data_IF_061731830528
#
_entry.id   IF_061731830528
#
_cell.length_a   1.000
_cell.length_b   1.000
_cell.length_c   1.000
_cell.angle_alpha   90.00
_cell.angle_beta   90.00
_cell.angle_gamma   90.00
#
_symmetry.space_group_name_H-M   'P 1'
#
loop_
_entity.id
_entity.type
_entity.pdbx_description
1 polymer ?
#
# COMPACT_ATOMS: atom_id res chain seq x y z
N UNK A 1 4.70 -14.47 10.89
CA UNK A 1 3.77 -15.16 9.92
C UNK A 1 3.81 -16.76 9.75
N UNK A 2 5.03 -17.08 9.64
CA UNK A 2 6.31 -18.14 9.64
C UNK A 2 7.20 -18.48 10.54
N UNK A 3 7.08 -19.03 11.26
CA UNK A 3 7.82 -19.89 12.55
C UNK A 3 7.95 -21.29 11.99
N UNK A 4 9.38 -21.68 11.80
CA UNK A 4 9.53 -23.30 11.91
C UNK A 4 8.70 -24.02 11.95
N UNK A 5 7.81 -24.66 11.84
CA UNK A 5 6.26 -25.76 12.61
C UNK A 5 5.19 -25.12 11.69
N UNK A 6 4.88 -24.02 11.60
CA UNK A 6 3.56 -23.18 11.59
C UNK A 6 2.84 -23.33 9.83
N UNK A 7 4.16 -23.64 9.23
CA UNK A 7 3.80 -24.02 7.36
C UNK A 7 2.14 -24.49 7.19
N UNK A 8 2.40 -25.90 8.55
CA UNK A 8 1.12 -26.46 8.05
C UNK A 8 -0.04 -26.12 8.66
N UNK A 9 -0.10 -25.36 9.68
CA UNK A 9 -1.52 -24.59 10.34
C UNK A 9 -1.92 -23.76 9.13
N UNK A 10 -0.84 -22.90 8.78
CA UNK A 10 -1.65 -21.76 7.67
C UNK A 10 -1.95 -22.48 6.10
N UNK A 11 -1.42 -23.69 6.19
CA UNK A 11 -1.73 -24.57 5.08
C UNK A 11 -3.80 -25.27 5.41
N UNK A 12 -3.58 -25.44 6.51
CA UNK A 12 -4.74 -26.07 6.87
C UNK A 12 -5.79 -24.94 7.08
N UNK A 13 -5.66 -23.71 7.17
CA UNK A 13 -6.25 -22.44 7.12
C UNK A 13 -6.56 -22.13 6.15
N UNK A 14 -5.92 -21.91 5.01
CA UNK A 14 -6.26 -21.51 3.49
C UNK A 14 -7.52 -22.62 3.22
N UNK A 15 -6.95 -23.98 3.49
CA UNK A 15 -8.08 -25.14 3.27
C UNK A 15 -9.37 -25.02 3.68
N UNK A 16 -9.39 -24.33 4.93
CA UNK A 16 -10.52 -24.26 5.73
C UNK A 16 -11.92 -23.39 5.38
N UNK A 17 -10.74 -22.09 4.31
CA UNK A 17 -11.33 -21.31 3.71
C UNK A 17 -11.38 -21.76 2.29
N UNK A 18 -11.60 -22.62 2.07
CA UNK A 18 -11.78 -23.00 0.69
C UNK A 18 -10.84 -23.05 -0.67
N UNK A 19 -9.95 -23.11 -0.05
CA UNK A 19 -8.66 -22.76 -1.30
C UNK A 19 -7.19 -23.82 -1.00
N UNK A 20 -7.00 -25.15 -1.40
CA UNK A 20 -6.05 -25.84 -1.25
C UNK A 20 -4.57 -25.41 -2.38
N UNK A 21 -3.86 -24.88 -2.29
CA UNK A 21 -2.58 -24.89 -2.44
C UNK A 21 -2.05 -25.31 -2.98
N UNK A 22 -1.07 -25.48 -3.94
CA UNK A 22 -0.13 -26.43 -4.50
C UNK A 22 0.74 -26.53 -3.18
N UNK A 23 1.40 -27.64 -3.16
CA UNK A 23 2.70 -27.74 -2.02
C UNK A 23 3.69 -26.98 -2.30
N UNK A 24 4.31 -27.03 -3.58
CA UNK A 24 5.78 -26.21 -3.96
C UNK A 24 4.85 -24.70 -3.62
N UNK A 25 4.02 -24.59 -4.42
CA UNK A 25 3.50 -23.05 -4.86
C UNK A 25 3.25 -22.12 -3.14
N UNK A 26 2.78 -23.33 -2.08
CA UNK A 26 2.73 -22.70 -1.01
C UNK A 26 4.35 -22.73 -0.33
N UNK A 27 5.17 -23.53 -0.54
CA UNK A 27 6.35 -23.45 -0.08
C UNK A 27 7.58 -22.30 -0.79
N UNK A 28 7.12 -21.98 -1.94
CA UNK A 28 8.15 -21.16 -2.07
C UNK A 28 7.20 -19.33 -1.82
N UNK A 29 5.91 -19.88 -1.57
CA UNK A 29 5.44 -18.81 -0.95
C UNK A 29 5.99 -18.29 0.74
N UNK A 30 6.15 -19.20 1.23
CA UNK A 30 6.56 -19.20 2.76
C UNK A 30 8.26 -18.67 2.67
N UNK A 31 8.71 -19.22 1.56
CA UNK A 31 10.28 -18.79 1.16
C UNK A 31 10.56 -17.09 1.00
N UNK A 32 9.47 -16.92 0.18
CA UNK A 32 9.22 -15.00 0.01
C UNK A 32 8.79 -14.56 1.03
N UNK A 33 7.73 -14.88 1.82
CA UNK A 33 7.42 -14.46 3.31
C UNK A 33 8.90 -14.42 4.01
N UNK A 34 9.47 -15.44 4.09
CA UNK A 34 10.71 -15.09 5.18
C UNK A 34 11.91 -14.55 4.82
N UNK A 35 11.84 -13.97 3.51
CA UNK A 35 13.10 -13.23 2.82
C UNK A 35 12.78 -11.54 2.75
N UNK A 36 11.23 -11.37 2.81
CA UNK A 36 11.02 -10.36 3.06
C UNK A 36 10.78 -9.65 1.72
N UNK A 37 10.67 -10.65 0.51
CA UNK A 37 10.14 -10.43 -1.05
C UNK A 37 8.94 -10.30 -1.62
N UNK A 38 8.51 -9.44 -2.29
CA UNK A 38 7.49 -9.25 -3.27
C UNK A 38 7.84 -11.02 -4.12
N UNK A 39 6.15 -11.58 -3.78
CA UNK A 39 6.57 -13.23 -4.57
C UNK A 39 5.53 -12.63 -6.06
N UNK A 40 6.12 -13.73 -6.73
CA UNK A 40 5.59 -13.51 -8.19
C UNK A 40 4.75 -14.93 -8.62
N UNK A 41 3.17 -15.20 -8.54
CA UNK A 41 2.75 -15.73 -8.91
C UNK A 41 2.80 -15.58 -10.63
N UNK A 42 3.16 -16.49 -11.80
CA UNK A 42 2.57 -16.15 -13.19
C UNK A 42 1.95 -18.00 -13.45
N UNK A 43 1.38 -17.60 -14.48
CA UNK A 43 0.82 -18.53 -15.17
C UNK A 43 -0.60 -18.25 -15.82
N UNK A 44 -1.23 -18.87 -16.67
CA UNK A 44 -2.34 -18.78 -17.16
C UNK A 44 -3.63 -18.27 -16.97
N UNK A 45 -4.24 -17.38 -17.82
CA UNK A 45 -5.64 -16.79 -17.17
C UNK A 45 -6.68 -18.15 -16.22
N UNK A 46 -7.52 -17.67 -15.21
CA UNK A 46 -7.81 -18.79 -14.71
C UNK A 46 -7.28 -19.85 -14.05
N UNK A 47 -6.03 -20.03 -13.72
CA UNK A 47 -5.21 -20.49 -12.80
C UNK A 47 -5.21 -20.29 -11.41
N UNK A 48 -6.51 -19.92 -11.23
CA UNK A 48 -6.12 -19.50 -10.05
C UNK A 48 -5.39 -18.39 -8.80
N UNK A 49 -4.71 -17.63 -9.63
CA UNK A 49 -3.28 -16.72 -9.28
C UNK A 49 -3.69 -15.35 -8.29
N UNK A 50 -5.19 -15.34 -8.02
CA UNK A 50 -5.71 -14.12 -7.75
C UNK A 50 -6.57 -14.95 -6.45
N UNK A 51 -6.72 -16.38 -6.42
CA UNK A 51 -7.28 -16.57 -5.82
C UNK A 51 -6.65 -16.74 -4.41
N UNK A 52 -5.27 -17.52 -4.58
CA UNK A 52 -4.56 -17.44 -3.72
C UNK A 52 -4.17 -16.33 -1.93
N UNK A 53 -3.84 -14.98 -2.91
CA UNK A 53 -3.75 -13.80 -1.81
C UNK A 53 -5.27 -13.72 -1.19
N UNK A 54 -5.89 -14.15 -1.89
CA UNK A 54 -7.49 -14.01 -1.44
C UNK A 54 -8.32 -14.83 -0.47
N UNK A 55 -7.69 -15.75 -0.34
CA UNK A 55 -7.93 -17.06 0.73
C UNK A 55 -6.79 -16.89 1.82
N UNK A 56 -5.79 -16.74 1.46
CA UNK A 56 -4.53 -16.43 2.48
C UNK A 56 -4.80 -14.83 3.44
N UNK A 57 -5.43 -13.79 2.65
CA UNK A 57 -6.34 -12.69 3.38
C UNK A 57 -7.08 -13.33 3.93
N UNK A 58 -8.55 -13.66 3.75
CA UNK A 58 -9.44 -14.64 4.55
C UNK A 58 -8.90 -15.45 5.69
N UNK A 59 -8.11 -16.13 5.47
CA UNK A 59 -7.72 -16.99 5.94
C UNK A 59 -6.79 -16.39 7.63
N UNK A 60 -6.35 -15.03 6.99
CA UNK A 60 -5.13 -14.57 8.42
C UNK A 60 -6.07 -13.37 8.92
N UNK A 61 -7.42 -13.68 8.45
CA UNK A 61 -8.24 -12.11 8.65
C UNK A 61 -7.21 -10.72 8.58
N UNK A 62 -6.64 -10.73 6.94
CA UNK A 62 -5.82 -9.50 6.95
C UNK A 62 -6.41 -8.69 5.80
N UNK A 63 -6.24 -7.59 5.67
CA UNK A 63 -6.80 -6.41 5.03
C UNK A 63 -5.92 -6.51 3.69
N UNK A 64 -6.69 -5.66 2.99
CA UNK A 64 -6.17 -6.57 1.34
C UNK A 64 -6.06 -5.18 0.41
N UNK A 65 -5.43 -4.80 -0.18
CA UNK A 65 -5.77 -3.86 -1.21
C UNK A 65 -4.77 -4.35 -2.37
N UNK A 66 -5.42 -4.39 -3.21
CA UNK A 66 -5.57 -4.53 -4.72
C UNK A 66 -5.12 -3.59 -5.65
N UNK A 67 -3.98 -3.55 -6.68
CA UNK A 67 -4.10 -2.88 -7.83
C UNK A 67 -3.97 -3.49 -9.04
N UNK A 68 -4.88 -3.19 -9.82
CA UNK A 68 -5.11 -4.17 -11.36
C UNK A 68 -4.72 -3.37 -11.82
N UNK A 69 -3.85 -4.44 -13.43
CA UNK A 69 -3.10 -3.96 -14.62
C UNK A 69 -4.00 -3.53 -15.28
N UNK A 70 -3.60 -2.07 -16.03
CA UNK A 70 -4.31 -1.36 -16.96
C UNK A 70 -3.46 -0.61 -17.70
N UNK A 71 -3.59 -0.51 -19.19
CA UNK A 71 -3.37 0.56 -20.01
C UNK A 71 -3.73 1.95 -19.44
N UNK A 72 -2.93 3.09 -19.14
CA UNK A 72 -2.57 4.06 -18.55
C UNK A 72 -3.17 4.39 -17.36
N UNK A 73 -2.80 3.22 -16.76
CA UNK A 73 -2.52 3.36 -14.79
C UNK A 73 -1.25 4.44 -14.42
N UNK A 74 -1.75 5.37 -13.55
CA UNK A 74 -0.90 6.50 -13.70
C UNK A 74 -0.54 6.32 -11.67
N UNK A 75 0.69 6.93 -11.55
CA UNK A 75 1.39 6.52 -10.32
C UNK A 75 0.18 7.82 -9.23
N UNK A 76 0.11 8.35 -9.83
CA UNK A 76 -1.76 9.04 -8.42
C UNK A 76 -2.62 8.10 -8.04
N UNK A 77 -2.84 7.41 -8.78
CA UNK A 77 -4.43 6.21 -8.75
C UNK A 77 -3.95 5.46 -7.75
N UNK A 78 -2.44 5.04 -7.95
CA UNK A 78 -1.95 3.62 -7.22
C UNK A 78 -1.45 4.35 -5.72
N UNK A 79 -0.19 5.00 -5.73
CA UNK A 79 0.59 5.50 -4.28
C UNK A 79 -0.31 6.95 -3.73
N UNK A 80 -0.64 8.00 -4.46
CA UNK A 80 -0.95 9.28 -3.24
C UNK A 80 -1.72 10.47 -4.37
N UNK A 81 -2.55 11.37 -4.24
CA UNK A 81 -2.19 12.54 -5.13
C UNK A 81 -3.32 13.45 -3.94
N UNK A 82 -2.99 14.70 -3.93
CA UNK A 82 -3.81 15.52 -3.26
C UNK A 82 -4.73 16.09 -3.64
N UNK A 83 -5.74 16.52 -2.64
CA UNK A 83 -7.37 16.80 -2.77
C UNK A 83 -7.25 18.28 -3.04
N UNK A 84 -6.91 18.68 -4.42
CA UNK A 84 -6.74 19.74 -4.77
C UNK A 84 -8.09 20.98 -4.50
N UNK A 85 -9.25 20.27 -4.53
CA UNK A 85 -10.51 20.96 -4.10
C UNK A 85 -10.35 21.44 -3.09
N UNK A 86 -10.31 20.11 -1.79
CA UNK A 86 -10.23 20.86 -0.69
C UNK A 86 -9.44 21.86 -0.31
N UNK A 87 -8.25 21.51 -0.60
CA UNK A 87 -7.05 21.86 -0.28
C UNK A 87 -7.21 23.70 -1.33
N UNK A 88 -8.12 24.24 -1.98
CA UNK A 88 -8.78 25.18 -2.27
C UNK A 88 -9.75 25.55 -1.88
N UNK A 89 -11.00 25.05 -1.11
CA UNK A 89 -12.17 25.41 -0.01
C UNK A 89 -10.74 26.04 1.16
N UNK A 90 -9.81 25.28 1.86
CA UNK A 90 -9.52 25.30 2.61
C UNK A 90 -8.76 26.63 3.05
N UNK A 91 -7.78 27.30 1.40
CA UNK A 91 -7.06 28.31 1.44
C UNK A 91 -8.23 29.46 0.95
N UNK A 92 -9.70 29.16 0.84
CA UNK A 92 -10.49 30.44 0.44
C UNK A 92 -10.95 31.03 2.20
N UNK A 93 -11.04 29.80 2.69
CA UNK A 93 -11.41 29.86 3.85
C UNK A 93 -10.41 31.06 4.68
N UNK A 94 -9.37 30.59 4.75
CA UNK A 94 -8.09 30.82 5.20
C UNK A 94 -8.03 32.82 4.81
N UNK A 95 -8.00 32.68 3.49
CA UNK A 95 -8.04 34.06 3.00
C UNK A 95 -9.20 35.17 3.44
N UNK A 96 -10.59 34.78 3.71
CA UNK A 96 -11.61 35.11 4.45
C UNK A 96 -11.36 36.00 6.05
N UNK A 97 -10.76 34.80 6.21
CA UNK A 97 -10.66 34.70 7.78
C UNK A 97 -8.98 36.11 8.32
N UNK A 98 -7.86 35.54 7.20
CA UNK A 98 -6.77 36.80 7.28
C UNK A 98 -7.25 38.19 7.30
N UNK A 99 -8.41 38.43 6.44
CA UNK A 99 -9.16 39.73 6.27
C UNK A 99 -9.71 40.45 7.33
N UNK A 100 -9.73 39.97 8.41
CA UNK A 100 -10.05 40.45 10.11
C UNK A 100 -9.08 40.39 10.51
N UNK A 101 -7.91 40.25 10.53
CA UNK A 101 -6.63 40.02 11.67
C UNK A 101 -6.15 41.59 11.02
N UNK A 102 -5.22 41.92 12.05
CA UNK A 102 -4.38 42.93 11.66
C UNK A 102 -3.65 42.88 10.91
N UNK A 103 -2.96 43.89 9.49
CA UNK A 103 -2.18 43.74 8.82
C UNK A 103 -1.19 43.21 8.85
N UNK A 104 -0.13 43.49 9.81
CA UNK A 104 1.01 42.67 10.54
C UNK A 104 0.68 41.47 10.72
N UNK A 105 -0.49 40.54 10.97
CA UNK A 105 -0.58 39.11 11.43
C UNK A 105 -0.77 38.63 10.07
N UNK A 106 -1.22 39.15 9.14
CA UNK A 106 -2.44 38.53 7.94
C UNK A 106 -1.04 37.65 7.23
N UNK A 107 0.39 37.95 6.75
CA UNK A 107 1.39 37.47 6.14
C UNK A 107 1.62 36.11 6.97
N UNK A 108 1.48 36.08 7.98
CA UNK A 108 2.06 34.94 9.44
C UNK A 108 1.05 33.84 8.84
N UNK A 109 -0.27 34.21 9.02
CA UNK A 109 -1.20 33.57 9.74
C UNK A 109 -1.48 32.69 8.08
N UNK A 110 -1.47 32.99 6.85
CA UNK A 110 -1.42 32.74 5.21
C UNK A 110 -0.25 32.15 4.95
N UNK A 111 0.61 32.21 5.23
CA UNK A 111 2.25 31.56 5.49
C UNK A 111 1.91 30.21 5.99
N UNK A 112 1.33 30.16 7.14
CA UNK A 112 0.90 28.84 7.96
C UNK A 112 -0.24 28.03 7.70
N UNK A 113 -1.00 29.32 6.60
CA UNK A 113 -2.29 28.17 6.26
C UNK A 113 -1.82 27.55 5.21
N UNK A 114 -0.55 27.94 4.25
CA UNK A 114 -0.23 27.79 3.09
C UNK A 114 0.75 26.28 3.21
N UNK A 115 1.63 26.47 3.93
CA UNK A 115 2.05 25.23 5.21
C UNK A 115 1.12 23.70 4.96
N UNK A 116 -0.23 24.83 5.99
CA UNK A 116 -0.84 23.23 6.37
C UNK A 116 -1.66 22.97 5.02
N UNK A 117 -1.95 22.92 4.41
CA UNK A 117 -2.20 22.11 3.21
C UNK A 117 -1.74 21.52 2.62
N UNK A 118 -0.59 20.60 2.97
CA UNK A 118 0.21 19.64 2.64
C UNK A 118 0.48 18.67 4.05
N UNK A 119 -0.77 18.73 4.93
CA UNK A 119 -1.43 17.60 6.23
C UNK A 119 -1.99 16.52 5.43
N UNK A 120 -1.80 15.79 6.20
CA UNK A 120 -2.52 14.10 6.08
C UNK A 120 -4.17 14.08 5.36
N UNK A 121 -4.99 15.33 5.98
CA UNK A 121 -5.99 14.88 5.71
C UNK A 121 -6.49 15.29 4.19
N UNK A 122 -5.85 16.30 3.85
CA UNK A 122 -5.69 16.60 2.05
C UNK A 122 -4.60 14.91 0.90
N UNK A 123 -4.19 14.55 2.14
CA UNK A 123 -3.47 13.26 0.85
C UNK A 123 -4.51 12.01 1.02
N UNK A 124 -4.69 11.76 -0.69
CA UNK A 124 -5.56 10.55 -1.24
C UNK A 124 -4.48 9.76 -1.38
N UNK A 125 -4.86 8.56 -0.22
CA UNK A 125 -4.03 7.41 -0.82
C UNK A 125 -4.59 6.69 -1.93
N UNK A 126 -4.09 5.91 -3.13
CA UNK A 126 -4.08 4.95 -3.34
C UNK A 126 -4.05 3.48 -3.05
N UNK A 127 -4.41 2.44 -3.39
CA UNK A 127 -4.36 1.48 -2.61
C UNK A 127 -2.63 0.55 -2.19
N UNK A 128 -1.39 1.02 -3.14
CA UNK A 128 -0.72 0.62 -2.96
C UNK A 128 -0.17 1.36 -1.65
N UNK A 129 -0.35 3.18 -1.41
CA UNK A 129 -0.47 4.15 -0.24
C UNK A 129 -1.09 3.50 0.98
N UNK A 130 -2.01 3.31 0.62
CA UNK A 130 -3.09 2.40 1.87
C UNK A 130 -2.85 1.06 2.53
N UNK A 131 -1.67 0.33 1.60
CA UNK A 131 -1.20 -0.78 1.89
C UNK A 131 -0.36 -0.58 3.04
N UNK A 132 0.87 0.68 2.68
CA UNK A 132 1.75 0.92 3.53
C UNK A 132 1.84 2.42 4.85
N UNK A 133 0.23 2.39 4.39
CA UNK A 133 0.00 3.45 5.74
C UNK A 133 -0.83 2.30 6.84
N UNK A 134 -1.09 1.32 6.04
CA UNK A 134 -2.06 -0.04 7.13
C UNK A 134 -0.79 -0.69 7.07
N UNK A 135 0.05 -0.80 6.99
CA UNK A 135 1.33 -1.48 7.63
C UNK A 135 2.00 -0.72 8.71
N UNK A 136 2.14 0.51 8.43
CA UNK A 136 2.79 1.17 9.83
C UNK A 136 1.84 1.18 10.82
N UNK A 137 0.59 1.52 10.64
CA UNK A 137 -0.53 1.58 11.43
C UNK A 137 -0.30 0.41 12.63
N UNK A 138 -0.24 -0.78 12.00
CA UNK A 138 -0.12 -2.28 12.44
C UNK A 138 1.03 -2.19 13.08
N UNK A 139 2.19 -1.86 13.09
CA UNK A 139 3.32 -1.74 13.44
C UNK A 139 3.61 -1.09 14.42
N UNK A 140 2.74 0.06 14.38
CA UNK A 140 2.74 0.62 15.97
C UNK A 140 1.38 0.54 16.82
N UNK A 141 0.55 -0.46 16.28
CA UNK A 141 -0.18 -1.01 17.08
C UNK A 141 -0.05 -1.82 18.58
N UNK A 142 -0.53 -1.63 19.53
CA UNK A 142 -0.41 -3.00 20.61
C UNK A 142 -1.76 -3.35 21.53
N UNK A 143 -1.74 -4.98 20.67
CA UNK A 143 -0.53 -5.45 20.30
C UNK A 143 -0.55 -5.10 19.06
N UNK A 144 0.75 -5.54 18.46
CA UNK A 144 0.97 -5.30 17.04
C UNK A 144 0.57 -6.16 16.33
N UNK A 145 -0.41 -5.61 15.20
CA UNK A 145 -0.82 -6.37 14.29
C UNK A 145 -0.28 -6.61 13.13
N UNK A 146 -0.92 -7.94 12.54
CA UNK A 146 -0.37 -8.22 11.44
C UNK A 146 -0.43 -7.32 10.27
N UNK A 147 0.61 -7.36 8.98
CA UNK A 147 0.69 -6.25 8.05
C UNK A 147 -0.33 -6.68 7.07
N UNK A 148 -0.82 -5.48 6.10
CA UNK A 148 -2.03 -5.91 4.91
C UNK A 148 -1.28 -7.00 4.26
N UNK A 149 -2.25 -7.32 3.51
CA UNK A 149 -2.00 -8.13 1.80
C UNK A 149 -1.86 -6.77 0.88
N UNK A 150 -0.96 -6.41 -0.23
CA UNK A 150 -1.41 -5.77 -1.18
C UNK A 150 -0.91 -6.74 -2.54
N UNK A 151 -1.70 -6.81 -3.55
CA UNK A 151 -1.91 -7.27 -4.54
C UNK A 151 -1.38 -6.57 -5.53
N UNK A 152 -0.42 -7.00 -6.54
CA UNK A 152 -0.21 -6.08 -7.69
C UNK A 152 -1.04 -7.23 -9.02
N UNK A 153 -1.91 -7.24 -9.24
CA UNK A 153 -2.45 -8.28 -10.26
C UNK A 153 -2.73 -7.30 -11.80
N UNK A 154 -2.28 -8.81 -12.88
CA UNK A 154 -1.76 -8.35 -14.04
C UNK A 154 -0.39 -7.54 -14.31
N UNK A 155 0.39 -7.66 -13.39
CA UNK A 155 1.60 -6.92 -13.40
C UNK A 155 2.41 -6.80 -14.70
N UNK A 156 1.92 -7.67 -15.60
CA UNK A 156 2.37 -7.76 -16.93
C UNK A 156 2.06 -6.39 -18.22
N UNK A 157 0.84 -5.62 -17.33
CA UNK A 157 0.10 -4.54 -18.04
C UNK A 157 0.85 -3.41 -17.42
N UNK A 158 1.30 -3.52 -16.56
CA UNK A 158 1.98 -1.95 -16.49
C UNK A 158 3.02 -1.38 -16.78
N UNK A 159 2.70 -0.13 -17.25
CA UNK A 159 3.54 0.70 -17.56
C UNK A 159 4.87 0.93 -16.89
N UNK A 160 6.22 1.16 -17.20
CA UNK A 160 7.16 1.50 -17.01
C UNK A 160 7.61 2.60 -15.75
N UNK A 161 6.21 3.36 -15.84
CA UNK A 161 6.41 4.60 -15.26
C UNK A 161 6.10 4.25 -13.66
N UNK A 162 4.65 2.87 -13.72
CA UNK A 162 4.50 2.12 -12.47
C UNK A 162 5.33 1.45 -12.02
N UNK A 163 6.39 0.55 -12.46
CA UNK A 163 6.77 -0.26 -12.42
C UNK A 163 8.37 0.52 -11.44
N UNK A 164 8.43 1.74 -12.36
CA UNK A 164 9.82 2.75 -11.27
C UNK A 164 8.90 3.34 -9.84
N UNK A 165 7.92 3.68 -10.26
CA UNK A 165 7.29 4.46 -8.65
C UNK A 165 7.04 3.11 -7.65
N UNK A 166 7.17 1.87 -8.22
CA UNK A 166 7.00 0.99 -7.32
C UNK A 166 8.37 0.39 -6.51
N UNK A 167 9.41 0.74 -7.06
CA UNK A 167 10.84 0.38 -6.27
C UNK A 167 11.16 0.87 -5.09
N UNK A 168 11.20 2.05 -4.99
CA UNK A 168 11.09 2.92 -3.46
C UNK A 168 10.30 1.59 -2.15
N UNK A 169 9.11 1.77 -2.52
CA UNK A 169 8.40 1.32 -1.52
C UNK A 169 8.30 -0.29 -1.65
N UNK A 170 8.50 -0.97 -2.71
CA UNK A 170 9.09 -2.20 -2.45
C UNK A 170 10.77 -2.58 -1.76
N UNK A 171 11.36 -1.42 -2.22
CA UNK A 171 12.86 -2.27 -1.53
C UNK A 171 12.89 -1.56 -0.16
N UNK A 172 12.26 -0.14 0.28
CA UNK A 172 12.95 0.80 1.31
C UNK A 172 11.25 0.32 2.16
N UNK A 173 10.55 -0.35 1.64
CA UNK A 173 8.92 0.05 2.75
C UNK A 173 8.37 1.56 2.86
N UNK A 174 9.01 1.78 2.09
CA UNK A 174 8.90 3.71 2.44
C UNK A 174 7.88 4.15 1.01
N UNK A 175 7.27 5.06 1.03
CA UNK A 175 6.70 6.00 0.00
C UNK A 175 6.87 7.51 0.36
N UNK A 176 7.87 7.96 -0.50
CA UNK A 176 7.97 9.40 -0.54
C UNK A 176 7.06 10.32 -1.10
N UNK A 177 6.87 11.49 -0.30
CA UNK A 177 5.44 12.39 -0.45
C UNK A 177 6.17 13.88 -0.76
N UNK A 178 6.50 14.35 -1.76
CA UNK A 178 6.78 15.56 -1.29
C UNK A 178 6.04 16.54 -0.66
N UNK A 179 6.78 17.47 0.00
CA UNK A 179 5.86 18.82 0.57
C UNK A 179 5.24 18.69 1.65
N UNK A 180 4.76 16.81 2.18
CA UNK A 180 4.25 16.39 3.31
C UNK A 180 4.83 16.90 4.66
N UNK A 181 4.37 17.21 5.49
CA UNK A 181 4.87 17.12 6.96
C UNK A 181 5.58 16.25 7.05
N UNK A 182 4.80 14.92 7.26
CA UNK A 182 5.60 13.53 7.85
C UNK A 182 6.58 13.07 6.54
N UNK A 183 6.94 13.45 5.21
CA UNK A 183 8.02 13.24 4.15
C UNK A 183 7.51 12.15 3.84
N UNK A 184 7.06 10.79 4.57
CA UNK A 184 7.27 9.44 3.82
C UNK A 184 5.99 8.80 4.68
N UNK A 185 5.28 7.97 3.75
CA UNK A 185 4.21 7.02 4.41
C UNK A 185 5.07 5.19 4.29
N UNK A 186 4.51 4.82 5.04
CA UNK A 186 5.02 3.38 5.07
C UNK A 186 6.07 2.76 6.77
N UNK A 187 6.51 1.73 6.41
CA UNK A 187 6.97 1.13 7.31
C UNK A 187 8.66 0.64 6.67
N UNK A 188 10.24 0.97 7.50
CA UNK A 188 11.38 0.65 6.61
C UNK A 188 11.33 -1.02 7.34
N UNK A 189 10.94 -1.41 8.39
CA UNK A 189 11.49 -2.89 8.93
C UNK A 189 10.18 -3.65 7.74
N UNK A 190 11.19 -4.75 7.33
CA UNK A 190 10.58 -5.63 6.46
C UNK A 190 9.75 -6.39 7.12
N UNK A 191 9.70 -6.77 8.35
CA UNK A 191 8.66 -7.87 8.85
C UNK A 191 7.64 -7.06 9.11
N UNK A 192 7.15 -5.85 9.11
CA UNK A 192 5.86 -5.13 8.89
C UNK A 192 5.82 -4.75 8.02
N UNK A 193 6.14 -4.29 7.08
CA UNK A 193 5.68 -4.37 5.53
C UNK A 193 4.39 -4.92 5.21
N UNK A 194 3.77 -4.56 3.94
CA UNK A 194 3.22 -5.12 3.14
C UNK A 194 3.35 -7.00 2.92
N UNK A 195 2.14 -7.69 2.49
CA UNK A 195 3.04 -9.18 2.20
C UNK A 195 2.50 -8.61 0.65
N UNK A 196 3.32 -8.59 -0.39
CA UNK A 196 3.45 -8.22 -1.86
C UNK A 196 3.41 -9.17 -2.42
N UNK A 197 2.01 -9.43 -2.79
CA UNK A 197 1.86 -10.93 -4.48
C UNK A 197 1.45 -10.04 -5.60
N UNK A 198 2.26 -10.30 -6.49
CA UNK A 198 2.71 -9.70 -7.74
C UNK A 198 1.87 -11.40 -8.50
N UNK A 199 1.05 -10.81 -9.52
CA UNK A 199 0.26 -11.79 -10.67
C UNK A 199 1.15 -11.78 -11.78
N UNK A 200 1.04 -12.13 -12.45
CA UNK A 200 1.08 -12.14 -14.09
C UNK A 200 0.75 -13.38 -15.06
N UNK A 201 0.02 -13.02 -16.28
CA UNK A 201 -0.80 -13.84 -17.50
C UNK A 201 0.92 -14.21 -18.30
N UNK A 202 2.28 -13.50 -17.95
CA UNK A 202 3.02 -14.00 -19.43
C UNK A 202 3.99 -14.47 -18.27
N UNK A 203 4.87 -15.83 -18.96
CA UNK A 203 5.14 -17.07 -18.80
C UNK A 203 6.87 -16.71 -19.33
N UNK A 204 7.41 -15.31 -19.11
CA UNK A 204 8.90 -14.91 -19.28
C UNK A 204 9.77 -15.71 -18.29
#
# INVERSE_FOLDING_TARGET
LVSDGKHGELFQLMARHGYVPDEHVFEDFCESLKSGRAWLISGTRGSGKTAFPEALAAACNLSMCVVAGRDGLKQEEILYDWDNEEQAVWMREHLALAKQLPLEEQAEFLDNARRSKWQRRFLVLGEVGMAYDLAASAASSTPMKPPPVLILDESDKFGASIEDSLLMPLERGLIYIPRYEGGTIGVPDWNSRPIVITTSNDLR
#
